data_IF_093746962765
#
_entry.id   IF_093746962765
#
_cell.length_a   1.000
_cell.length_b   1.000
_cell.length_c   1.000
_cell.angle_alpha   90.00
_cell.angle_beta   90.00
_cell.angle_gamma   90.00
#
_symmetry.space_group_name_H-M   'P 1'
#
loop_
_entity.id
_entity.type
_entity.pdbx_description
1 polymer ?
#
# COMPACT_ATOMS: atom_id res chain seq x y z
N UNK A 1 32.60 45.86 61.33
CA UNK A 1 33.21 45.41 61.85
C UNK A 1 32.49 43.89 62.62
N UNK A 2 32.64 42.61 63.17
CA UNK A 2 32.69 41.61 62.29
C UNK A 2 31.14 40.31 62.55
N UNK A 3 31.27 39.75 61.80
CA UNK A 3 30.92 38.12 62.36
C UNK A 3 31.00 37.01 60.94
N UNK A 4 31.93 36.29 60.82
CA UNK A 4 32.18 35.43 60.11
C UNK A 4 31.81 33.81 60.87
N UNK A 5 30.81 32.88 59.60
CA UNK A 5 31.51 31.56 59.98
C UNK A 5 30.76 30.73 58.92
N UNK A 6 32.35 30.08 58.18
CA UNK A 6 32.06 29.05 57.33
C UNK A 6 30.73 28.12 56.75
N UNK A 7 31.00 28.00 55.67
CA UNK A 7 31.09 26.56 54.57
C UNK A 7 30.77 25.39 55.05
N UNK A 8 30.68 24.66 54.28
CA UNK A 8 29.73 24.46 52.72
C UNK A 8 29.10 23.95 51.86
N UNK A 9 28.90 23.61 50.42
CA UNK A 9 28.88 22.47 49.79
C UNK A 9 27.22 22.69 48.78
N UNK A 10 27.08 23.01 47.66
CA UNK A 10 27.18 22.03 46.40
C UNK A 10 26.46 22.84 44.97
N UNK A 11 27.50 22.75 43.92
CA UNK A 11 27.97 22.61 43.29
C UNK A 11 26.00 22.42 42.08
N UNK A 12 25.66 23.28 41.54
CA UNK A 12 24.70 23.49 40.04
C UNK A 12 25.09 23.56 38.97
N UNK A 13 25.73 22.81 37.73
CA UNK A 13 25.86 23.61 36.39
C UNK A 13 24.76 23.81 35.70
N UNK A 14 24.61 24.61 35.38
CA UNK A 14 23.75 24.55 33.54
C UNK A 14 23.75 23.73 32.86
N UNK A 15 22.67 23.34 32.34
CA UNK A 15 23.04 22.70 30.81
C UNK A 15 21.48 23.48 29.88
N UNK A 16 22.03 23.33 29.08
CA UNK A 16 20.82 24.09 27.86
C UNK A 16 20.45 23.32 27.22
N UNK A 17 19.06 23.39 26.52
CA UNK A 17 17.92 22.71 25.89
C UNK A 17 18.75 21.72 25.12
N UNK A 18 18.32 20.69 25.10
CA UNK A 18 18.54 19.38 24.14
C UNK A 18 17.89 19.10 23.31
N UNK A 19 18.14 18.89 22.32
CA UNK A 19 17.06 18.62 20.74
C UNK A 19 15.92 17.53 20.90
N UNK A 20 14.58 17.43 21.01
CA UNK A 20 14.01 16.20 20.80
C UNK A 20 14.15 15.65 19.02
N UNK A 21 14.86 14.85 19.47
CA UNK A 21 15.47 14.17 17.65
C UNK A 21 15.91 12.84 17.85
N UNK A 22 14.49 11.40 18.68
CA UNK A 22 15.53 10.23 18.22
C UNK A 22 14.42 9.50 19.27
N UNK A 23 13.23 9.00 19.09
CA UNK A 23 12.07 8.95 19.62
C UNK A 23 10.74 7.95 18.78
N UNK A 24 11.60 7.06 17.31
CA UNK A 24 11.13 5.91 17.47
C UNK A 24 11.88 4.78 16.67
N UNK A 25 13.18 4.71 17.37
CA UNK A 25 13.96 3.08 17.81
C UNK A 25 13.08 2.41 19.19
N UNK A 26 12.73 1.40 19.58
CA UNK A 26 12.52 0.50 20.50
C UNK A 26 11.21 1.01 21.10
N UNK A 27 10.16 0.61 20.17
CA UNK A 27 8.85 -0.28 21.05
C UNK A 27 8.93 -1.57 20.71
N UNK A 28 9.65 -2.72 21.21
CA UNK A 28 9.66 -4.04 21.29
C UNK A 28 10.00 -4.27 22.09
N UNK A 29 9.88 -3.96 23.19
CA UNK A 29 9.84 -4.23 25.17
C UNK A 29 8.59 -4.05 25.70
N UNK A 30 8.08 -5.52 26.27
CA UNK A 30 7.61 -5.72 27.19
C UNK A 30 6.99 -7.48 26.95
N UNK A 31 7.72 -8.52 27.23
CA UNK A 31 6.61 -9.78 27.09
C UNK A 31 7.87 -10.27 28.91
N UNK A 32 7.05 -10.34 29.45
CA UNK A 32 8.04 -10.96 30.91
C UNK A 32 8.57 -12.84 30.76
N UNK A 33 9.68 -12.45 30.63
CA UNK A 33 10.47 -14.01 30.89
C UNK A 33 10.31 -15.36 29.34
N UNK A 34 11.57 -15.88 29.69
CA UNK A 34 12.27 -16.01 28.45
C UNK A 34 11.65 -16.97 27.51
N UNK A 35 10.39 -16.93 27.16
CA UNK A 35 10.06 -17.61 25.23
C UNK A 35 10.67 -16.79 24.21
N UNK A 36 11.94 -17.04 24.32
CA UNK A 36 12.98 -16.64 23.67
C UNK A 36 12.73 -15.52 22.81
N UNK A 37 14.03 -14.49 22.77
CA UNK A 37 14.06 -13.57 21.77
C UNK A 37 14.30 -14.39 20.28
N UNK A 38 14.67 -15.75 20.03
CA UNK A 38 14.68 -16.31 18.88
C UNK A 38 13.45 -16.63 18.27
N UNK A 39 12.65 -17.17 19.05
CA UNK A 39 10.91 -17.29 18.65
C UNK A 39 10.39 -16.06 17.90
N UNK A 40 10.60 -14.53 18.65
CA UNK A 40 9.87 -13.54 17.90
C UNK A 40 10.67 -13.20 17.16
N UNK A 41 12.13 -13.18 17.11
CA UNK A 41 13.22 -13.29 15.66
C UNK A 41 12.86 -14.26 14.32
N UNK A 42 12.69 -15.42 14.60
CA UNK A 42 11.64 -15.82 13.87
C UNK A 42 10.35 -15.60 13.29
N UNK A 43 9.32 -15.08 14.08
CA UNK A 43 8.04 -14.70 13.38
C UNK A 43 8.51 -13.55 12.67
N UNK A 44 9.51 -12.88 13.48
CA UNK A 44 9.47 -11.22 12.41
C UNK A 44 9.94 -11.63 11.51
N UNK A 45 11.46 -12.22 11.22
CA UNK A 45 12.40 -12.73 10.00
C UNK A 45 11.53 -13.70 8.79
N UNK A 46 10.50 -14.51 9.24
CA UNK A 46 9.96 -14.99 8.40
C UNK A 46 8.12 -14.81 8.45
N UNK A 47 7.61 -14.81 8.93
CA UNK A 47 5.90 -14.34 8.51
C UNK A 47 5.75 -13.03 8.69
N UNK A 48 6.38 -12.06 9.41
CA UNK A 48 6.41 -10.78 9.30
C UNK A 48 6.78 -10.28 8.21
N UNK A 49 8.46 -10.51 7.95
CA UNK A 49 8.98 -10.03 6.38
C UNK A 49 8.24 -10.97 5.52
N UNK A 50 7.41 -12.00 5.04
CA UNK A 50 6.99 -12.48 4.18
C UNK A 50 5.56 -12.15 4.01
N UNK A 51 4.52 -11.56 4.90
CA UNK A 51 4.02 -10.88 4.65
C UNK A 51 3.59 -9.58 4.23
N UNK A 52 4.95 -8.41 4.68
CA UNK A 52 4.88 -7.22 4.05
C UNK A 52 5.89 -7.53 2.44
N UNK A 53 5.97 -8.00 2.32
CA UNK A 53 6.34 -8.46 0.80
C UNK A 53 5.30 -9.05 -0.22
N UNK A 54 4.67 -9.43 0.89
CA UNK A 54 2.91 -10.56 0.18
C UNK A 54 2.16 -9.06 0.00
N UNK A 55 1.76 -7.86 0.72
CA UNK A 55 1.27 -7.30 1.36
C UNK A 55 1.49 -5.85 0.67
N UNK A 56 2.32 -5.00 0.79
CA UNK A 56 3.36 -4.08 0.06
C UNK A 56 4.45 -4.27 -0.85
N UNK A 57 4.76 -5.60 -1.43
CA UNK A 57 6.38 -5.85 -1.98
C UNK A 57 7.31 -4.83 -1.45
N UNK A 58 7.05 -4.79 -0.11
CA UNK A 58 8.10 -3.70 1.02
C UNK A 58 9.07 -4.49 1.90
N UNK A 59 9.95 -3.64 2.13
CA UNK A 59 11.19 -4.41 3.17
C UNK A 59 10.29 -4.07 4.73
N UNK A 60 10.17 -5.00 5.76
CA UNK A 60 9.29 -5.12 7.08
C UNK A 60 10.25 -4.42 8.07
N UNK A 61 11.55 -3.71 7.39
CA UNK A 61 12.18 -3.34 8.51
C UNK A 61 12.35 -1.30 8.50
N UNK A 62 11.74 -1.37 7.17
CA UNK A 62 11.68 0.03 6.28
C UNK A 62 10.01 0.72 6.60
N UNK A 63 9.05 -0.39 6.66
CA UNK A 63 7.65 -0.28 6.86
C UNK A 63 6.85 0.08 7.91
N UNK A 64 6.36 1.18 8.01
CA UNK A 64 5.59 1.58 9.43
C UNK A 64 4.06 0.32 9.90
N UNK A 65 4.95 -0.35 10.86
CA UNK A 65 3.25 -0.79 11.82
C UNK A 65 2.26 -0.48 11.76
N UNK A 66 2.20 1.09 12.30
CA UNK A 66 1.07 2.28 12.56
C UNK A 66 0.43 1.88 11.30
N UNK A 67 0.72 2.12 10.07
CA UNK A 67 0.44 2.60 8.52
C UNK A 67 -0.38 1.48 8.18
N UNK A 68 0.69 0.46 8.14
CA UNK A 68 0.79 -0.70 7.43
C UNK A 68 -0.72 -2.03 7.87
N UNK A 69 -0.34 -1.58 9.37
CA UNK A 69 -0.71 -2.67 10.02
C UNK A 69 -2.06 -2.12 11.61
N UNK A 70 -2.97 -1.29 10.81
CA UNK A 70 -3.01 -0.54 11.79
C UNK A 70 -4.27 -1.05 13.17
N UNK A 71 -4.98 -1.66 12.55
CA UNK A 71 -5.68 -2.76 13.99
C UNK A 71 -4.63 -3.37 14.55
N UNK A 72 -3.26 -3.69 14.10
CA UNK A 72 -2.25 -4.26 14.93
C UNK A 72 -1.58 -3.58 16.36
N UNK A 73 -1.61 -2.34 15.46
CA UNK A 73 -1.04 -0.96 16.16
C UNK A 73 -2.20 -0.24 17.62
N UNK A 74 -3.09 -0.41 17.36
CA UNK A 74 -4.34 0.05 18.16
C UNK A 74 -4.74 -1.42 19.04
N UNK A 75 -4.48 -2.23 19.19
CA UNK A 75 -4.68 -3.46 19.41
C UNK A 75 -3.74 -3.61 20.51
N UNK A 76 -2.60 -3.05 20.20
CA UNK A 76 -0.92 -3.50 21.54
C UNK A 76 -1.36 -1.72 21.87
N UNK A 77 -1.65 -0.56 21.27
CA UNK A 77 -1.63 0.63 22.20
C UNK A 77 -2.85 0.52 23.22
N UNK A 78 -3.65 0.15 23.08
CA UNK A 78 -5.26 0.20 23.83
C UNK A 78 -4.85 -1.35 24.25
N UNK A 79 -4.56 -2.12 24.68
CA UNK A 79 -4.82 -3.40 25.47
C UNK A 79 -3.46 -3.59 25.63
N UNK A 80 -2.44 -3.40 25.26
CA UNK A 80 -0.84 -4.07 25.70
C UNK A 80 -0.64 -5.27 25.33
N UNK A 81 -1.64 -5.88 23.79
CA UNK A 81 -1.23 -7.02 23.79
C UNK A 81 -1.73 -7.23 22.55
N UNK A 82 -1.33 -7.81 21.50
CA UNK A 82 -2.11 -7.79 20.48
C UNK A 82 -2.87 -8.85 20.33
N UNK A 83 -2.64 -9.80 20.59
CA UNK A 83 -3.42 -11.12 21.40
C UNK A 83 -4.75 -10.76 21.74
N UNK A 84 -4.49 -10.29 23.07
CA UNK A 84 -5.91 -9.70 23.84
C UNK A 84 -6.62 -8.62 23.31
N UNK A 85 -5.91 -7.71 22.41
CA UNK A 85 -6.68 -6.81 21.69
C UNK A 85 -7.71 -7.03 20.25
N UNK A 86 -7.26 -8.21 19.97
CA UNK A 86 -7.69 -8.91 18.89
C UNK A 86 -8.57 -10.00 19.02
N UNK A 87 -8.77 -10.33 20.25
CA UNK A 87 -9.77 -11.47 21.02
C UNK A 87 -11.33 -10.34 21.94
N UNK A 88 -10.79 -9.31 22.16
CA UNK A 88 -11.76 -8.34 22.66
C UNK A 88 -12.27 -8.11 21.47
N UNK A 89 -12.15 -7.55 20.52
CA UNK A 89 -12.25 -6.47 19.08
C UNK A 89 -12.44 -5.49 19.25
N UNK A 90 -12.32 -4.60 18.08
CA UNK A 90 -12.98 -3.33 17.76
C UNK A 90 -14.19 -3.45 18.21
N UNK A 91 -15.04 -2.51 18.48
CA UNK A 91 -16.19 -2.32 18.46
C UNK A 91 -17.17 -2.60 17.39
N UNK A 92 -18.34 -2.74 17.21
CA UNK A 92 -18.91 -3.05 15.98
C UNK A 92 -19.44 -1.72 15.34
N UNK A 93 -18.95 -1.42 14.21
CA UNK A 93 -19.35 -0.28 13.41
C UNK A 93 -20.36 -1.24 12.35
N UNK A 94 -21.16 -0.44 12.27
CA UNK A 94 -22.79 -0.16 11.33
C UNK A 94 -21.79 -1.07 10.19
N UNK A 95 -22.33 -2.29 9.75
CA UNK A 95 -22.17 -3.20 8.45
C UNK A 95 -23.02 -3.08 7.70
N UNK A 96 -22.66 -2.54 6.32
CA UNK A 96 -23.97 -2.62 5.12
C UNK A 96 -24.07 -4.37 5.17
N UNK A 97 -25.34 -4.01 4.56
CA UNK A 97 -26.15 -5.28 4.54
C UNK A 97 -26.67 -5.60 3.13
N UNK A 98 -26.41 -6.59 1.97
CA UNK A 98 -26.85 -6.92 1.38
C UNK A 98 -26.61 -8.41 0.59
N UNK A 99 -27.76 -8.78 -0.36
CA UNK A 99 -27.92 -10.47 -0.37
C UNK A 99 -26.08 -10.67 -0.62
N UNK A 100 -25.52 -10.51 -1.26
CA UNK A 100 -23.83 -10.82 -1.31
C UNK A 100 -23.29 -10.60 -0.16
N UNK A 101 -23.32 -9.63 0.53
CA UNK A 101 -22.64 -9.68 2.12
C UNK A 101 -22.97 -11.08 3.51
N UNK A 102 -24.13 -11.24 3.13
CA UNK A 102 -24.98 -12.52 3.75
C UNK A 102 -24.33 -13.76 3.10
N UNK A 103 -24.55 -14.29 1.77
CA UNK A 103 -24.04 -15.08 1.57
C UNK A 103 -22.51 -15.60 1.23
N UNK A 104 -21.93 -14.18 1.37
CA UNK A 104 -20.33 -14.57 1.71
C UNK A 104 -19.70 -14.86 2.89
N UNK A 105 -20.82 -14.74 4.02
CA UNK A 105 -20.81 -14.48 5.49
C UNK A 105 -21.09 -16.45 5.70
N UNK A 106 -22.53 -16.64 4.71
CA UNK A 106 -22.83 -18.21 4.80
C UNK A 106 -21.63 -19.12 4.42
N UNK A 107 -21.11 -18.94 3.70
CA UNK A 107 -20.65 -19.40 2.71
C UNK A 107 -19.02 -19.64 2.90
N UNK A 108 -18.61 -18.49 4.12
CA UNK A 108 -17.42 -18.27 4.63
C UNK A 108 -16.43 -17.91 3.52
N UNK A 109 -17.00 -16.89 2.48
CA UNK A 109 -15.93 -16.58 1.77
C UNK A 109 -14.65 -16.08 1.97
N UNK A 110 -13.10 -16.46 1.29
CA UNK A 110 -11.87 -16.09 2.16
C UNK A 110 -11.39 -15.12 1.04
N UNK A 111 -12.19 -14.96 -0.37
CA UNK A 111 -12.05 -14.31 -1.43
C UNK A 111 -13.07 -14.02 -2.15
N UNK A 112 -13.20 -13.32 -3.35
CA UNK A 112 -13.71 -13.35 -4.30
C UNK A 112 -13.22 -12.81 -5.85
N UNK A 113 -13.33 -12.92 -6.52
CA UNK A 113 -12.95 -12.23 -8.10
C UNK A 113 -14.49 -12.16 -8.69
N UNK A 114 -14.10 -11.60 -10.10
CA UNK A 114 -15.24 -12.03 -11.34
C UNK A 114 -14.95 -12.74 -12.54
N UNK A 115 -15.62 -13.43 -12.56
CA UNK A 115 -15.73 -14.42 -13.81
C UNK A 115 -14.45 -13.83 -15.13
N UNK A 116 -15.16 -13.06 -15.30
CA UNK A 116 -14.07 -12.09 -16.32
C UNK A 116 -12.89 -11.18 -15.96
N UNK A 117 -12.29 -11.44 -14.85
CA UNK A 117 -11.04 -11.17 -14.22
C UNK A 117 -11.64 -9.97 -13.33
N UNK A 118 -10.63 -9.36 -12.92
CA UNK A 118 -10.92 -8.03 -11.89
C UNK A 118 -11.33 -6.64 -12.58
N UNK A 119 -10.66 -6.77 -14.00
CA UNK A 119 -11.13 -5.80 -14.34
C UNK A 119 -12.13 -5.73 -15.12
N UNK A 120 -13.02 -6.40 -14.57
CA UNK A 120 -14.97 -5.81 -15.00
C UNK A 120 -15.41 -5.28 -14.02
N UNK A 121 -14.77 -5.00 -13.10
CA UNK A 121 -15.32 -3.56 -12.06
C UNK A 121 -15.13 -2.40 -12.27
N UNK A 122 -13.82 -2.18 -12.93
CA UNK A 122 -13.52 -0.74 -13.55
C UNK A 122 -14.37 -0.66 -14.32
N UNK A 123 -14.49 -1.72 -15.81
CA UNK A 123 -15.26 -1.37 -16.55
C UNK A 123 -16.54 -1.09 -16.56
N UNK A 124 -17.86 -1.91 -15.78
CA UNK A 124 -18.40 -1.57 -15.01
C UNK A 124 -18.94 0.03 -14.86
N UNK A 125 -18.08 0.02 -13.70
CA UNK A 125 -17.60 1.98 -13.27
C UNK A 125 -17.67 2.29 -14.80
N UNK A 126 -16.73 2.61 -15.64
CA UNK A 126 -16.77 3.48 -16.93
C UNK A 126 -18.09 3.70 -17.19
N UNK A 127 -18.62 2.50 -17.45
CA UNK A 127 -20.28 1.99 -18.08
C UNK A 127 -21.21 2.90 -17.45
N UNK A 128 -21.20 2.80 -16.11
CA UNK A 128 -21.94 3.14 -15.76
C UNK A 128 -22.10 5.07 -15.29
N UNK A 129 -20.68 5.10 -15.34
CA UNK A 129 -20.25 6.98 -15.08
C UNK A 129 -20.73 7.58 -16.22
N UNK A 130 -20.55 6.52 -17.42
CA UNK A 130 -20.82 7.31 -19.20
C UNK A 130 -22.68 6.95 -19.22
N UNK A 131 -23.33 6.39 -18.32
CA UNK A 131 -24.34 6.26 -18.53
C UNK A 131 -25.26 7.32 -17.97
N UNK A 132 -24.49 8.13 -17.06
CA UNK A 132 -25.30 8.93 -15.93
C UNK A 132 -24.85 10.43 -16.43
N UNK A 133 -23.47 10.63 -17.52
CA UNK A 133 -23.42 11.74 -18.41
C UNK A 133 -22.09 12.07 -17.98
N UNK A 134 -21.21 11.30 -17.09
CA UNK A 134 -19.80 11.77 -16.43
C UNK A 134 -19.46 11.81 -18.34
N UNK A 135 -18.34 13.00 -17.60
CA UNK A 135 -17.30 13.26 -19.52
C UNK A 135 -16.12 12.25 -18.63
N UNK A 136 -15.32 11.31 -19.27
CA UNK A 136 -14.60 10.47 -19.34
C UNK A 136 -13.47 10.78 -20.21
N UNK A 137 -12.39 11.76 -19.98
CA UNK A 137 -11.24 11.88 -20.49
C UNK A 137 -10.21 10.91 -20.73
N UNK A 138 -9.92 10.27 -21.49
CA UNK A 138 -8.73 9.41 -21.89
C UNK A 138 -7.63 9.39 -22.55
N UNK A 139 -6.68 9.46 -22.60
CA UNK A 139 -5.21 9.66 -23.37
C UNK A 139 -5.00 11.04 -23.29
N UNK A 140 -5.31 11.83 -22.29
CA UNK A 140 -5.01 13.18 -21.96
C UNK A 140 -4.89 13.58 -20.22
N UNK A 141 -3.15 13.67 -20.29
CA UNK A 141 -2.75 13.61 -19.08
C UNK A 141 -2.65 15.17 -18.37
N UNK A 142 -2.83 15.23 -17.03
CA UNK A 142 -2.90 16.42 -16.21
C UNK A 142 -1.48 16.83 -16.02
N UNK A 143 -0.86 17.92 -17.16
CA UNK A 143 0.18 18.68 -17.14
C UNK A 143 0.66 19.56 -15.84
N UNK A 144 -0.18 20.60 -15.20
CA UNK A 144 -0.25 20.86 -14.00
C UNK A 144 -1.48 21.37 -13.27
N UNK A 145 -1.44 22.04 -12.31
CA UNK A 145 -2.81 22.74 -11.63
C UNK A 145 -1.91 23.95 -11.23
N UNK A 146 -3.30 24.68 -11.01
CA UNK A 146 -3.23 26.82 -10.78
C UNK A 146 -4.28 27.25 -9.88
N UNK A 147 -3.94 28.04 -8.99
CA UNK A 147 -5.43 28.70 -8.24
C UNK A 147 -5.27 29.70 -9.37
N UNK A 148 -6.92 29.74 -9.86
CA UNK A 148 -6.89 31.37 -10.63
C UNK A 148 -7.74 31.90 -9.74
N UNK A 149 -8.06 33.13 -9.91
CA UNK A 149 -8.84 34.62 -9.13
C UNK A 149 -10.43 33.39 -8.63
N UNK A 150 -10.76 33.90 -7.40
CA UNK A 150 -12.22 33.48 -7.26
C UNK A 150 -11.93 31.57 -6.19
N UNK A 151 -10.97 31.51 -6.80
CA UNK A 151 -10.70 30.43 -6.11
C UNK A 151 -10.74 28.90 -6.46
N UNK A 152 -10.59 29.15 -7.80
CA UNK A 152 -11.31 27.98 -8.96
C UNK A 152 -9.94 27.23 -9.19
N UNK A 153 -9.46 25.83 -9.58
CA UNK A 153 -8.60 25.30 -10.17
C UNK A 153 -8.59 25.70 -11.80
N UNK A 154 -7.64 26.01 -12.24
CA UNK A 154 -7.22 25.52 -13.42
C UNK A 154 -6.51 24.47 -13.78
N UNK A 155 -7.04 23.54 -14.76
CA UNK A 155 -6.18 22.28 -14.83
C UNK A 155 -5.64 21.97 -16.20
N UNK A 156 -4.57 21.72 -16.48
CA UNK A 156 -3.93 21.89 -17.82
C UNK A 156 -3.51 20.91 -18.27
N UNK A 157 -3.66 20.65 -19.59
CA UNK A 157 -3.88 19.12 -20.08
C UNK A 157 -3.14 18.98 -21.33
N UNK A 158 -1.90 19.46 -21.32
CA UNK A 158 -1.37 20.09 -22.77
C UNK A 158 -1.53 21.42 -23.06
N UNK A 159 -2.24 21.24 -24.82
CA UNK A 159 -2.84 22.12 -25.23
C UNK A 159 -4.55 22.88 -24.65
N UNK A 160 -5.07 22.15 -23.45
CA UNK A 160 -6.13 22.65 -23.29
C UNK A 160 -6.28 22.60 -21.79
N UNK A 161 -7.08 23.54 -21.49
CA UNK A 161 -7.56 23.23 -19.98
C UNK A 161 -9.10 22.82 -19.90
N UNK A 162 -8.95 22.52 -18.63
CA UNK A 162 -10.43 22.31 -17.53
C UNK A 162 -10.06 23.51 -16.36
N UNK A 163 -11.80 24.39 -15.95
CA UNK A 163 -11.94 24.86 -14.72
C UNK A 163 -12.52 23.80 -14.00
N UNK A 164 -12.61 24.05 -12.49
CA UNK A 164 -12.85 22.69 -11.64
C UNK A 164 -12.82 24.07 -10.23
N UNK A 165 -13.84 23.57 -10.12
CA UNK A 165 -14.17 24.25 -8.50
C UNK A 165 -13.69 23.94 -6.81
N UNK A 166 -13.52 22.39 -7.74
CA UNK A 166 -12.47 21.35 -6.66
C UNK A 166 -12.22 19.97 -7.57
N UNK A 167 -10.76 19.41 -6.72
CA UNK A 167 -10.41 18.41 -7.36
C UNK A 167 -10.05 17.34 -6.65
N UNK A 168 -10.36 16.59 -6.55
CA UNK A 168 -10.11 14.74 -6.23
C UNK A 168 -8.97 14.31 -6.95
N UNK A 169 -8.08 14.46 -6.26
CA UNK A 169 -6.85 13.91 -6.82
C UNK A 169 -6.68 12.21 -6.61
N UNK A 170 -7.12 11.80 -7.81
CA UNK A 170 -7.02 9.97 -7.62
C UNK A 170 -5.53 9.22 -7.91
N UNK A 171 -4.78 10.05 -8.30
CA UNK A 171 -3.50 9.26 -8.93
C UNK A 171 -1.89 9.39 -7.49
N UNK A 172 -1.08 8.72 -7.86
CA UNK A 172 -0.10 8.72 -7.23
C UNK A 172 0.26 9.84 -6.64
N UNK A 173 0.75 10.46 -5.40
CA UNK A 173 1.05 10.78 -4.61
C UNK A 173 2.92 12.01 -5.39
N UNK A 174 3.37 11.18 -5.70
CA UNK A 174 4.53 11.86 -6.17
C UNK A 174 4.45 12.50 -7.95
N UNK A 175 3.19 11.70 -8.04
CA UNK A 175 2.97 12.42 -9.72
C UNK A 175 2.02 13.89 -9.19
N UNK A 176 0.79 13.48 -7.99
CA UNK A 176 0.60 15.03 -7.84
C UNK A 176 1.81 16.05 -7.27
N UNK A 177 2.90 15.88 -6.79
CA UNK A 177 3.67 16.63 -5.95
C UNK A 177 4.24 17.70 -7.46
N UNK A 178 4.13 17.07 -8.59
CA UNK A 178 4.86 17.47 -9.71
C UNK A 178 4.10 18.24 -10.72
N UNK A 179 2.70 18.12 -9.77
CA UNK A 179 1.27 19.11 -10.65
C UNK A 179 0.95 20.14 -10.07
N UNK A 180 1.21 20.26 -8.49
CA UNK A 180 1.12 21.22 -7.46
C UNK A 180 1.87 22.60 -8.09
N UNK A 181 1.02 23.93 -7.69
CA UNK A 181 1.41 25.10 -7.91
C UNK A 181 2.57 25.76 -7.21
N UNK A 182 3.40 26.58 -7.10
CA UNK A 182 4.63 27.02 -6.30
C UNK A 182 4.39 27.23 -5.27
N UNK A 183 2.93 27.73 -4.78
CA UNK A 183 2.37 28.20 -3.85
C UNK A 183 1.72 27.20 -2.69
N UNK A 184 1.80 26.07 -3.20
CA UNK A 184 1.33 24.59 -2.15
C UNK A 184 2.90 23.95 -2.52
N UNK A 185 3.92 24.58 -2.66
CA UNK A 185 5.63 23.52 -2.36
C UNK A 185 5.20 22.99 -1.11
N UNK A 186 5.26 23.28 -0.08
CA UNK A 186 5.18 22.76 1.29
C UNK A 186 4.52 21.44 0.67
N UNK A 187 3.05 21.22 0.32
CA UNK A 187 2.72 20.12 0.12
C UNK A 187 3.18 19.01 -0.42
N UNK A 188 3.31 19.88 -1.75
CA UNK A 188 4.10 19.23 -3.25
C UNK A 188 5.73 18.33 -2.48
N UNK A 189 6.27 19.00 -1.28
CA UNK A 189 7.57 18.69 -0.36
C UNK A 189 7.29 17.27 0.18
N UNK A 190 6.28 17.28 0.60
CA UNK A 190 5.59 16.42 1.76
C UNK A 190 5.00 15.17 0.63
N UNK A 191 4.40 15.23 0.00
CA UNK A 191 3.51 13.66 -1.19
C UNK A 191 4.88 13.77 -2.13
N UNK A 192 6.26 14.29 -2.60
CA UNK A 192 6.77 13.61 -3.08
C UNK A 192 7.72 12.42 -2.04
N UNK A 193 7.64 12.85 -0.58
CA UNK A 193 8.17 11.82 -0.10
C UNK A 193 7.76 10.48 0.17
N UNK A 194 6.08 10.31 -0.49
CA UNK A 194 5.61 9.29 -0.79
C UNK A 194 5.96 8.58 -1.59
N UNK A 195 6.95 7.57 -2.10
CA UNK A 195 7.06 6.33 -3.19
C UNK A 195 6.43 5.39 -3.22
N UNK A 196 6.76 4.81 -3.98
CA UNK A 196 6.37 3.34 -4.39
C UNK A 196 7.05 2.12 -5.14
N UNK A 197 7.23 1.22 -4.90
CA UNK A 197 8.41 0.54 -5.32
C UNK A 197 7.64 -0.53 -6.69
N UNK A 198 8.28 -0.74 -7.57
CA UNK A 198 7.76 -1.77 -8.56
C UNK A 198 7.70 -3.15 -8.86
N UNK A 199 6.64 -4.12 -9.43
CA UNK A 199 6.57 -5.37 -9.07
C UNK A 199 6.59 -5.86 -10.59
N UNK A 200 7.37 -6.83 -11.34
CA UNK A 200 7.51 -7.43 -12.34
C UNK A 200 6.40 -8.61 -12.12
N UNK A 201 5.09 -9.41 -12.70
CA UNK A 201 4.42 -9.89 -12.43
C UNK A 201 4.10 -10.88 -13.64
N UNK A 202 4.96 -12.06 -13.39
CA UNK A 202 5.19 -13.33 -14.30
C UNK A 202 4.20 -14.27 -14.15
N UNK A 203 2.90 -14.34 -15.20
CA UNK A 203 1.81 -15.57 -15.24
C UNK A 203 2.40 -16.44 -15.88
N UNK A 204 2.54 -17.79 -15.52
CA UNK A 204 2.65 -18.92 -16.33
C UNK A 204 1.70 -20.14 -16.16
N UNK A 205 1.66 -20.74 -18.00
CA UNK A 205 0.78 -21.60 -17.87
C UNK A 205 1.18 -22.84 -18.03
N UNK A 206 1.14 -24.17 -17.33
CA UNK A 206 1.44 -25.18 -18.12
C UNK A 206 0.21 -26.26 -18.20
N UNK A 207 0.62 -27.14 -19.33
CA UNK A 207 -0.74 -28.24 -19.61
C UNK A 207 0.12 -29.41 -18.74
N UNK A 208 -1.09 -29.93 -18.38
CA UNK A 208 -0.38 -31.47 -17.67
C UNK A 208 -0.07 -31.51 -16.18
N UNK A 209 0.53 -30.37 -16.08
CA UNK A 209 1.24 -30.07 -14.83
C UNK A 209 0.10 -30.19 -13.25
N UNK A 210 1.03 -30.26 -12.34
CA UNK A 210 0.20 -30.51 -11.07
C UNK A 210 0.95 -29.69 -10.30
N UNK A 211 0.59 -29.37 -9.18
CA UNK A 211 1.22 -28.78 -8.15
C UNK A 211 2.13 -29.29 -6.89
N UNK A 212 2.50 -29.53 -6.35
CA UNK A 212 2.98 -30.34 -4.88
C UNK A 212 1.66 -30.23 -3.76
N UNK A 213 1.22 -29.26 -3.67
CA UNK A 213 0.15 -28.56 -2.58
C UNK A 213 -0.90 -27.95 -2.99
N UNK A 214 -1.86 -28.08 -2.37
CA UNK A 214 -3.24 -27.71 -3.00
C UNK A 214 -3.26 -26.11 -1.79
N UNK A 215 -3.66 -24.78 -2.22
CA UNK A 215 -3.70 -23.64 -1.22
C UNK A 215 -4.01 -22.45 -2.12
N UNK A 216 -3.63 -21.54 -1.28
CA UNK A 216 -3.58 -19.83 -1.99
C UNK A 216 -2.48 -19.88 -3.09
N UNK A 217 -1.59 -20.03 -2.31
CA UNK A 217 -0.05 -19.61 -2.73
C UNK A 217 1.13 -19.86 -1.88
N UNK A 218 2.02 -19.32 -1.94
CA UNK A 218 2.97 -19.41 -0.63
C UNK A 218 3.66 -17.85 -1.19
N UNK A 219 4.13 -17.38 -0.11
CA UNK A 219 5.11 -16.12 0.45
C UNK A 219 6.86 -16.53 0.72
N UNK A 220 8.00 -15.94 -0.11
CA UNK A 220 9.42 -16.20 -0.31
C UNK A 220 9.35 -15.14 0.86
N UNK A 221 10.28 -15.42 1.91
CA UNK A 221 11.10 -14.20 3.14
C UNK A 221 12.23 -13.83 2.28
N UNK A 222 12.45 -12.65 2.58
CA UNK A 222 13.51 -11.90 1.95
C UNK A 222 15.25 -12.64 2.11
N UNK A 223 15.08 -13.48 3.40
CA UNK A 223 16.51 -14.63 3.31
C UNK A 223 16.34 -15.23 2.76
N UNK A 224 15.61 -16.21 2.11
CA UNK A 224 15.67 -17.17 0.84
C UNK A 224 16.00 -16.88 -0.14
N UNK A 225 14.59 -15.56 -0.87
CA UNK A 225 15.19 -14.82 -2.00
C UNK A 225 14.68 -13.56 -2.13
N UNK A 226 15.57 -12.78 -2.67
CA UNK A 226 15.53 -11.12 -2.61
C UNK A 226 14.65 -10.68 -3.36
N UNK A 227 14.65 -11.71 -4.80
CA UNK A 227 13.92 -11.06 -5.76
C UNK A 227 12.41 -11.51 -5.93
N UNK A 228 12.17 -12.75 -5.39
CA UNK A 228 10.81 -13.58 -5.64
C UNK A 228 10.20 -12.89 -4.38
N UNK A 229 9.12 -12.48 -4.39
CA UNK A 229 8.14 -12.15 -3.51
C UNK A 229 7.08 -13.46 -3.37
N UNK A 230 6.77 -14.08 -3.72
CA UNK A 230 5.29 -14.96 -3.55
C UNK A 230 5.00 -15.40 -4.64
N UNK A 231 4.45 -16.83 -5.01
CA UNK A 231 3.75 -17.31 -6.47
C UNK A 231 2.44 -17.77 -5.90
N UNK A 232 1.28 -17.26 -6.75
CA UNK A 232 0.15 -17.31 -6.34
C UNK A 232 -0.59 -18.52 -7.06
N UNK A 233 -1.21 -19.59 -6.45
CA UNK A 233 -1.64 -20.87 -7.39
C UNK A 233 -3.18 -20.21 -7.99
N UNK A 234 -3.08 -19.42 -8.87
CA UNK A 234 -4.62 -18.79 -9.36
C UNK A 234 -5.43 -20.45 -9.86
N UNK A 235 -5.13 -21.43 -10.49
CA UNK A 235 -5.99 -22.30 -10.66
C UNK A 235 -6.65 -22.88 -9.53
N UNK A 236 -5.96 -22.99 -8.21
CA UNK A 236 -6.53 -23.29 -7.12
C UNK A 236 -7.19 -22.26 -6.58
N UNK A 237 -7.72 -21.54 -6.81
CA UNK A 237 -8.49 -20.45 -6.23
C UNK A 237 -9.91 -20.49 -7.49
N UNK A 238 -9.71 -20.17 -8.23
CA UNK A 238 -10.36 -19.92 -9.77
C UNK A 238 -10.49 -20.81 -10.89
N UNK A 239 -10.52 -21.86 -10.60
CA UNK A 239 -10.35 -22.89 -12.02
C UNK A 239 -11.35 -22.66 -13.34
N UNK A 240 -11.96 -22.01 -12.95
CA UNK A 240 -12.99 -21.48 -13.91
C UNK A 240 -12.51 -20.96 -15.02
N UNK A 241 -11.37 -20.27 -14.42
CA UNK A 241 -10.60 -19.35 -15.88
C UNK A 241 -8.98 -20.03 -15.98
N UNK A 242 -8.95 -21.40 -16.40
CA UNK A 242 -8.19 -21.78 -17.10
C UNK A 242 -8.40 -22.32 -18.43
N UNK A 243 -9.34 -21.31 -18.54
CA UNK A 243 -9.13 -21.76 -20.07
C UNK A 243 -9.83 -23.08 -20.74
N UNK A 244 -9.55 -23.59 -22.06
CA UNK A 244 -10.11 -24.42 -22.95
C UNK A 244 -9.25 -24.59 -24.07
N UNK A 245 -8.21 -25.83 -23.57
CA UNK A 245 -8.16 -26.49 -22.73
C UNK A 245 -7.56 -26.15 -21.93
N UNK A 246 -7.87 -26.86 -20.78
CA UNK A 246 -7.50 -26.31 -19.08
C UNK A 246 -6.28 -26.22 -18.98
N UNK A 247 -5.20 -25.37 -18.19
CA UNK A 247 -4.06 -25.64 -17.87
C UNK A 247 -3.85 -24.85 -17.15
N UNK A 248 -2.70 -25.25 -15.69
CA UNK A 248 -2.82 -24.68 -14.61
C UNK A 248 -1.77 -23.65 -15.07
N UNK A 249 -2.42 -22.82 -13.65
CA UNK A 249 -2.00 -21.04 -13.71
C UNK A 249 -1.40 -20.88 -12.68
N UNK A 250 -0.24 -19.88 -12.83
CA UNK A 250 0.76 -19.62 -11.06
C UNK A 250 1.11 -18.27 -11.53
N UNK A 251 1.07 -17.18 -10.90
CA UNK A 251 1.12 -16.00 -10.89
C UNK A 251 2.73 -15.43 -9.92
N UNK A 252 3.91 -15.57 -10.65
CA UNK A 252 5.11 -15.37 -9.94
C UNK A 252 4.93 -13.65 -9.67
N UNK A 253 5.16 -13.27 -8.48
CA UNK A 253 5.41 -11.69 -7.73
C UNK A 253 7.21 -11.43 -7.95
N UNK A 254 7.79 -10.50 -8.79
CA UNK A 254 8.71 -10.77 -8.80
C UNK A 254 8.95 -9.05 -8.42
N UNK A 255 10.39 -8.88 -7.09
CA UNK A 255 10.75 -7.46 -6.64
C UNK A 255 11.95 -7.33 -5.59
N UNK A 256 11.55 -6.54 -4.87
CA UNK A 256 11.85 -6.72 -3.57
C UNK A 256 13.30 -5.88 -4.15
N UNK A 257 14.19 -5.99 -3.18
CA UNK A 257 15.70 -5.05 -3.03
C UNK A 257 16.65 -5.76 -4.39
N UNK A 258 16.31 -6.99 -5.30
CA UNK A 258 17.08 -7.16 -6.31
C UNK A 258 16.34 -6.16 -7.20
N UNK A 259 15.41 -6.43 -7.59
CA UNK A 259 14.28 -5.69 -8.61
C UNK A 259 15.39 -4.03 -8.19
N UNK A 260 14.80 -3.44 -7.16
CA UNK A 260 15.29 -1.93 -6.91
C UNK A 260 16.71 -1.81 -7.54
N UNK A 261 17.48 -3.01 -7.25
CA UNK A 261 19.30 -2.88 -7.07
C UNK A 261 19.30 -2.76 -8.84
N UNK A 262 18.66 -3.44 -9.58
CA UNK A 262 19.03 -3.49 -10.88
C UNK A 262 18.04 -1.94 -12.00
N UNK A 263 16.86 -1.62 -10.87
CA UNK A 263 16.89 -0.32 -11.37
C UNK A 263 17.68 0.51 -11.32
N UNK A 264 18.43 0.82 -10.00
CA UNK A 264 19.43 2.19 -9.59
C UNK A 264 20.81 2.08 -10.39
N UNK A 265 21.32 0.70 -10.75
CA UNK A 265 22.28 -0.06 -11.75
C UNK A 265 22.03 0.61 -12.95
N UNK A 266 21.03 0.78 -13.74
CA UNK A 266 20.46 0.92 -14.77
C UNK A 266 20.84 -0.40 -15.78
N UNK A 267 20.45 -1.40 -15.29
CA UNK A 267 20.41 -2.20 -15.98
C UNK A 267 18.80 -2.27 -17.02
N UNK A 268 19.65 -2.92 -18.46
CA UNK A 268 18.10 -3.35 -19.02
C UNK A 268 17.19 -4.29 -18.45
N UNK A 269 15.92 -3.84 -18.04
CA UNK A 269 14.89 -4.64 -17.32
C UNK A 269 14.17 -5.47 -18.30
N UNK A 270 14.61 -6.40 -18.94
CA UNK A 270 13.81 -7.03 -19.93
C UNK A 270 12.81 -8.26 -19.80
N UNK A 271 11.95 -8.33 -20.53
CA UNK A 271 10.85 -9.47 -20.20
C UNK A 271 11.37 -10.86 -20.06
N UNK A 272 12.60 -11.34 -21.07
CA UNK A 272 13.56 -12.76 -20.75
C UNK A 272 13.88 -12.73 -19.36
N UNK A 273 14.32 -11.40 -18.72
CA UNK A 273 15.12 -11.67 -17.44
C UNK A 273 14.05 -11.85 -16.77
N UNK A 274 12.62 -11.51 -16.26
CA UNK A 274 11.57 -11.32 -15.40
C UNK A 274 11.38 -13.24 -15.86
N UNK A 275 11.37 -13.22 -16.86
CA UNK A 275 10.37 -14.89 -17.64
C UNK A 275 11.36 -15.74 -16.90
N UNK A 276 12.61 -16.22 -17.32
CA UNK A 276 13.94 -16.48 -16.89
C UNK A 276 13.80 -17.00 -15.11
N UNK A 277 13.90 -15.36 -14.41
CA UNK A 277 13.61 -15.41 -13.02
C UNK A 277 12.48 -16.40 -12.56
N UNK A 278 11.46 -16.19 -12.63
CA UNK A 278 10.00 -16.41 -12.20
C UNK A 278 10.02 -18.03 -12.37
N UNK A 279 10.60 -18.82 -13.81
CA UNK A 279 10.59 -20.05 -14.45
C UNK A 279 11.76 -20.82 -13.65
N UNK A 280 13.16 -20.24 -13.48
CA UNK A 280 13.90 -21.05 -12.27
C UNK A 280 12.81 -20.62 -10.92
N UNK A 281 12.45 -20.15 -10.31
CA UNK A 281 11.84 -20.27 -9.19
C UNK A 281 10.47 -21.25 -9.10
N UNK A 282 9.70 -21.07 -9.99
CA UNK A 282 8.51 -22.15 -9.84
C UNK A 282 9.51 -23.23 -10.20
N UNK A 283 10.37 -23.83 -10.64
CA UNK A 283 11.46 -25.05 -10.84
C UNK A 283 11.66 -25.75 -10.03
N UNK A 284 12.48 -24.33 -9.26
CA UNK A 284 13.26 -24.67 -8.00
C UNK A 284 11.84 -25.35 -6.46
N UNK A 285 10.89 -23.96 -6.93
CA UNK A 285 9.92 -23.95 -5.10
C UNK A 285 8.52 -24.92 -5.95
N UNK A 286 8.77 -25.26 -6.78
CA UNK A 286 6.91 -26.19 -7.33
C UNK A 286 7.37 -27.13 -7.90
N UNK A 287 8.45 -27.81 -8.35
CA UNK A 287 9.30 -28.87 -9.17
C UNK A 287 8.65 -28.96 -10.58
N UNK A 288 7.79 -27.68 -10.92
CA UNK A 288 7.41 -27.36 -12.56
C UNK A 288 8.58 -27.08 -13.43
N UNK A 289 9.25 -28.20 -14.00
CA UNK A 289 10.61 -28.09 -14.77
C UNK A 289 10.23 -28.27 -16.26
N UNK A 290 9.48 -28.69 -16.65
CA UNK A 290 9.12 -28.10 -17.95
C UNK A 290 8.37 -26.88 -18.39
N UNK A 291 8.83 -26.45 -19.68
CA UNK A 291 8.61 -25.35 -20.23
C UNK A 291 7.14 -24.84 -19.60
N UNK A 292 6.79 -23.44 -19.59
CA UNK A 292 5.39 -23.21 -19.67
C UNK A 292 5.26 -22.71 -21.10
N UNK A 293 3.61 -23.50 -21.14
CA UNK A 293 3.01 -22.86 -22.73
C UNK A 293 2.48 -21.83 -22.57
N UNK A 294 2.44 -20.94 -21.78
CA UNK A 294 2.12 -19.80 -22.13
C UNK A 294 2.84 -18.86 -20.86
N UNK A 295 3.10 -17.42 -21.43
CA UNK A 295 4.23 -16.76 -20.13
C UNK A 295 3.37 -15.12 -20.82
N UNK A 296 3.26 -14.55 -19.77
CA UNK A 296 2.96 -13.05 -19.88
C UNK A 296 3.72 -12.49 -18.58
N UNK A 297 4.65 -11.28 -19.38
CA UNK A 297 5.31 -10.39 -18.15
C UNK A 297 4.94 -9.39 -18.18
N UNK A 298 4.93 -8.36 -17.04
CA UNK A 298 4.05 -7.08 -16.90
C UNK A 298 5.32 -6.56 -15.70
N UNK A 299 5.55 -5.89 -16.09
CA UNK A 299 6.86 -4.90 -14.91
C UNK A 299 5.90 -3.41 -14.60
N UNK A 300 5.43 -3.43 -13.53
CA UNK A 300 4.44 -2.47 -12.95
C UNK A 300 5.33 -1.55 -12.21
N UNK A 301 5.65 -0.59 -12.80
CA UNK A 301 6.77 0.62 -12.13
C UNK A 301 6.22 1.24 -11.17
N UNK A 302 6.44 1.46 -9.81
CA UNK A 302 6.07 2.26 -8.73
C UNK A 302 4.94 2.11 -8.53
N UNK A 303 4.30 0.91 -8.38
CA UNK A 303 2.41 0.40 -8.38
C UNK A 303 2.65 0.56 -6.80
N UNK A 304 3.36 0.21 -5.99
CA UNK A 304 2.78 -0.41 -4.84
C UNK A 304 3.30 1.21 -3.53
N UNK A 305 2.77 1.60 -3.08
CA UNK A 305 2.72 3.11 -2.16
C UNK A 305 3.65 2.93 -1.20
N UNK A 306 4.97 2.56 -0.48
CA UNK A 306 5.89 2.36 1.06
C UNK A 306 5.59 3.33 1.85
N UNK A 307 4.93 2.63 3.40
CA UNK A 307 4.24 3.00 4.03
C UNK A 307 5.23 3.43 5.07
N UNK A 308 6.19 4.14 4.68
CA UNK A 308 7.76 4.20 5.72
C UNK A 308 7.43 4.95 6.76
N UNK A 309 8.45 4.17 7.96
CA UNK A 309 8.56 5.25 9.18
C UNK A 309 8.14 6.72 8.83
N UNK A 310 7.03 7.82 10.14
CA UNK A 310 6.84 8.91 9.77
C UNK A 310 5.54 9.28 8.75
N UNK A 311 5.02 7.98 7.90
CA UNK A 311 4.14 8.31 6.76
C UNK A 311 2.91 8.76 7.54
N UNK A 312 2.79 8.51 8.96
CA UNK A 312 0.96 9.28 9.51
C UNK A 312 1.52 10.59 9.96
N UNK A 313 3.08 10.92 9.78
CA UNK A 313 3.26 12.95 9.97
C UNK A 313 3.12 13.61 8.44
N UNK A 314 3.53 12.60 7.44
CA UNK A 314 3.41 13.16 6.18
C UNK A 314 1.72 13.29 5.71
N UNK A 315 0.97 12.14 6.25
CA UNK A 315 -0.66 12.55 5.70
C UNK A 315 -0.89 13.61 7.02
N UNK A 316 -0.83 13.73 7.75
CA UNK A 316 -0.92 14.83 8.87
C UNK A 316 -0.88 16.11 8.39
N UNK A 317 0.65 16.50 8.14
CA UNK A 317 1.27 18.02 7.37
C UNK A 317 0.24 18.08 5.88
N UNK A 318 0.38 17.29 5.19
CA UNK A 318 -0.90 17.21 3.92
C UNK A 318 -1.75 17.98 4.51
N UNK A 319 -2.78 16.91 5.22
CA UNK A 319 -3.76 17.56 5.88
C UNK A 319 -3.99 18.91 5.93
N UNK A 320 -3.32 19.16 6.93
CA UNK A 320 -3.04 20.45 7.81
C UNK A 320 -2.58 21.70 6.86
N UNK A 321 -1.73 21.15 5.80
CA UNK A 321 -1.54 22.17 4.87
C UNK A 321 -3.06 22.82 3.78
N UNK A 322 -3.49 21.54 3.39
CA UNK A 322 -4.95 21.66 2.88
C UNK A 322 -6.02 22.35 3.28
N UNK A 323 -5.89 22.38 4.69
CA UNK A 323 -6.97 22.79 5.93
C UNK A 323 -6.38 24.44 6.08
N UNK A 324 -5.73 24.60 6.16
CA UNK A 324 -4.66 25.93 6.16
C UNK A 324 -4.83 27.33 4.60
N UNK A 325 -4.70 26.41 4.31
CA UNK A 325 -4.34 27.17 2.89
C UNK A 325 -6.77 27.39 2.19
N UNK A 326 -7.02 26.49 3.21
CA UNK A 326 -8.39 26.36 2.17
C UNK A 326 -8.50 26.04 0.71
N UNK A 327 -7.41 24.49 0.56
CA UNK A 327 -7.40 24.50 -1.09
C UNK A 327 -8.44 23.63 -1.20
N UNK A 328 -9.27 24.06 -2.31
CA UNK A 328 -10.47 22.95 -2.70
C UNK A 328 -9.79 21.03 -3.55
N UNK A 329 -9.05 20.97 -2.38
CA UNK A 329 -7.87 19.79 -3.21
C UNK A 329 -8.41 18.63 -2.21
N UNK A 330 -8.73 17.39 -2.60
CA UNK A 330 -9.11 16.53 -2.11
C UNK A 330 -8.66 14.95 -1.86
N UNK A 331 -7.35 14.12 -1.29
CA UNK A 331 -6.49 13.66 -2.31
C UNK A 331 -6.90 11.93 -1.74
N UNK A 332 -6.83 11.31 -2.60
CA UNK A 332 -7.56 9.57 -2.46
C UNK A 332 -6.93 8.51 -3.25
N UNK A 333 -6.80 7.46 -3.17
CA UNK A 333 -6.51 6.38 -3.33
C UNK A 333 -5.25 5.95 -2.98
N UNK A 334 -4.36 4.92 -3.14
CA UNK A 334 -3.23 3.80 -2.51
C UNK A 334 -2.22 4.73 -1.85
N UNK A 335 -1.78 6.17 -1.93
CA UNK A 335 -0.41 6.57 -1.70
C UNK A 335 -1.33 7.08 -0.26
N UNK A 336 -2.55 6.98 0.35
CA UNK A 336 -2.69 7.78 2.11
C UNK A 336 -2.89 6.68 2.76
N UNK A 337 -3.94 6.21 2.75
CA UNK A 337 -4.72 5.29 4.31
C UNK A 337 -4.90 3.99 3.61
N UNK A 338 -4.53 3.04 2.53
CA UNK A 338 -4.56 1.80 2.65
C UNK A 338 -4.45 1.21 1.24
N UNK A 339 -3.45 0.13 0.37
CA UNK A 339 -3.12 0.25 -0.58
C UNK A 339 -4.41 -0.94 -1.53
N UNK A 340 -4.56 -1.74 -0.67
CA UNK A 340 -5.49 -2.56 -0.80
C UNK A 340 -6.90 -1.84 -1.74
N UNK A 341 -7.48 -2.76 -2.49
CA UNK A 341 -8.71 -2.48 -3.62
C UNK A 341 -9.98 -1.99 -2.76
N UNK A 342 -10.06 -2.40 -1.81
CA UNK A 342 -11.08 -2.47 -0.77
C UNK A 342 -11.06 -0.32 -0.10
N UNK A 343 -9.82 -0.28 0.38
CA UNK A 343 -9.00 1.03 0.76
C UNK A 343 -9.17 1.44 0.01
N UNK A 344 -8.87 1.60 -1.09
CA UNK A 344 -9.04 2.33 -2.16
C UNK A 344 -10.32 2.94 -2.45
N UNK A 345 -11.22 1.80 -3.41
CA UNK A 345 -12.74 2.14 -2.86
C UNK A 345 -13.36 3.22 -2.16
N UNK A 346 -12.87 2.60 -0.74
CA UNK A 346 -13.31 3.59 0.43
C UNK A 346 -13.20 5.10 0.47
N UNK A 347 -11.80 5.38 0.23
CA UNK A 347 -11.34 6.55 -0.23
C UNK A 347 -11.59 7.44 -0.91
N UNK A 348 -12.08 6.49 -2.05
CA UNK A 348 -13.20 7.23 -3.21
C UNK A 348 -13.81 7.91 -2.84
N UNK A 349 -14.85 6.74 -1.98
CA UNK A 349 -16.18 7.35 -1.25
C UNK A 349 -16.31 8.36 -0.10
N UNK A 350 -15.00 8.53 0.00
CA UNK A 350 -14.89 9.36 1.61
C UNK A 350 -14.71 10.91 0.56
N UNK A 351 -13.41 10.81 -0.44
CA UNK A 351 -13.40 12.06 -0.81
C UNK A 351 -14.99 12.65 -1.44
N UNK A 352 -15.67 11.63 -2.07
CA UNK A 352 -17.18 11.90 -2.83
C UNK A 352 -17.73 12.50 -1.79
N UNK A 353 -18.30 12.18 -0.93
CA UNK A 353 -18.61 12.74 0.23
C UNK A 353 -18.44 14.13 1.24
N UNK A 354 -16.88 14.38 1.34
CA UNK A 354 -16.06 15.17 1.47
C UNK A 354 -16.32 16.48 0.49
N UNK A 355 -16.83 16.14 -0.37
CA UNK A 355 -17.18 17.45 -1.57
C UNK A 355 -18.54 17.26 -1.33
N UNK A 356 -19.10 16.66 -1.58
CA UNK A 356 -20.89 17.05 -1.70
C UNK A 356 -20.94 17.50 -0.78
N UNK A 357 -20.34 17.35 0.73
CA UNK A 357 -21.26 17.31 1.88
C UNK A 357 -22.23 16.47 2.86
N UNK A 358 -22.85 16.83 4.08
CA UNK A 358 -23.40 15.78 4.27
C UNK A 358 -24.82 15.79 3.32
N UNK A 359 -25.15 14.53 3.31
CA UNK A 359 -26.34 14.14 2.08
C UNK A 359 -27.25 14.84 2.75
N UNK A 360 -28.26 15.70 1.99
CA UNK A 360 -29.21 16.41 2.60
C UNK A 360 -30.38 15.33 2.54
N UNK A 361 -30.73 14.52 3.43
CA UNK A 361 -31.68 13.37 3.12
C UNK A 361 -33.03 14.17 2.77
N UNK A 362 -33.44 13.21 1.51
CA UNK A 362 -34.72 13.67 0.71
C UNK A 362 -35.22 12.65 0.35
#
# INVERSE_FOLDING_TARGET
MPSSCHTPLISKTQILPYQAGAVEAYSLQVIPRPLSLSLTLKVASLAMDSICRGVFAGNSRELSIRSCFPSLFQAEQTHRSVILGLLLGAGQSPQPDSALIRQARAERWSQWSLRGGMETLPQTLDTYLTSRGVSVLRGQPVCGLSLQAEGHWKVSLGDSSLEADHIISAIPASALSKLLPTEAAPLAQVLNTITAVSVAVVNLQYRGARLPVQGFGHLVPSSEDPGVLGIVYDSVAFPEQDGSPPGLRVTVMLGGSWLQTLEASGCVLSQELFQKQAQEAVATQLGLKEPPSHCLVHLHKNCIPQYTLGHWQKLESAMKFLAAQRLPLTLAGASYEGVAVNDCIESGRQAAISVLGPESNS
#
